data_IF_098725499332
#
_entry.id   IF_098725499332
#
_cell.length_a   1.000
_cell.length_b   1.000
_cell.length_c   1.000
_cell.angle_alpha   90.00
_cell.angle_beta   90.00
_cell.angle_gamma   90.00
#
_symmetry.space_group_name_H-M   'P 1'
#
loop_
_entity.id
_entity.type
_entity.pdbx_description
1 polymer ?
#
# COMPACT_ATOMS: atom_id res chain seq x y z
N UNK A 1 -6.66 12.57 16.21
CA UNK A 1 -5.82 11.95 15.65
C UNK A 1 -6.34 10.78 15.18
N UNK A 2 -5.82 10.34 14.02
CA UNK A 2 -6.58 9.15 12.88
C UNK A 2 -6.23 7.99 13.36
N UNK A 3 -7.07 6.93 13.80
CA UNK A 3 -7.19 6.12 14.50
C UNK A 3 -6.29 5.29 13.05
N UNK A 4 -5.22 4.79 14.42
CA UNK A 4 -4.26 3.65 13.21
C UNK A 4 -5.48 2.09 12.44
N UNK A 5 -4.47 1.96 12.03
CA UNK A 5 -5.37 0.82 10.63
C UNK A 5 -3.77 -0.04 10.65
N UNK A 6 -4.23 -1.64 10.36
CA UNK A 6 -3.45 -2.61 10.25
C UNK A 6 -4.03 -3.19 8.89
N UNK A 7 -3.56 -3.58 7.75
CA UNK A 7 -3.36 -4.47 6.87
C UNK A 7 -2.65 -5.15 7.13
N UNK A 8 -3.32 -6.79 6.83
CA UNK A 8 -2.76 -7.69 7.04
C UNK A 8 -2.57 -8.58 5.51
N UNK A 9 -1.49 -9.01 4.41
CA UNK A 9 -1.93 -9.78 3.79
C UNK A 9 -2.43 -11.66 4.52
N UNK A 10 -3.23 -12.03 3.73
CA UNK A 10 -3.46 -13.81 3.40
C UNK A 10 -3.57 -13.91 2.25
N UNK A 11 -3.33 -15.28 2.62
CA UNK A 11 -3.65 -16.15 0.92
C UNK A 11 -4.55 -17.20 1.66
N UNK A 12 -5.35 -17.38 2.28
CA UNK A 12 -6.38 -18.46 2.73
C UNK A 12 -7.64 -18.19 3.59
N UNK A 13 -8.55 -18.90 3.99
CA UNK A 13 -9.87 -18.09 4.37
C UNK A 13 -9.38 -18.72 5.83
N UNK A 14 -8.37 -19.59 6.55
CA UNK A 14 -8.23 -19.31 8.00
C UNK A 14 -7.31 -18.38 8.32
N UNK A 15 -6.58 -17.61 7.50
CA UNK A 15 -5.27 -16.73 7.87
C UNK A 15 -6.24 -15.30 7.89
N UNK A 16 -7.05 -15.31 6.81
CA UNK A 16 -8.04 -14.29 6.89
C UNK A 16 -9.30 -14.33 7.78
N UNK A 17 -9.56 -15.16 8.62
CA UNK A 17 -10.37 -15.29 9.43
C UNK A 17 -9.79 -15.15 11.23
N UNK A 18 -8.59 -15.82 11.23
CA UNK A 18 -7.85 -15.67 12.15
C UNK A 18 -7.22 -13.65 12.63
N UNK A 19 -7.37 -13.58 11.35
CA UNK A 19 -6.72 -12.15 11.13
C UNK A 19 -7.57 -10.87 11.23
N UNK A 20 -8.78 -11.01 10.73
CA UNK A 20 -10.12 -10.32 10.63
C UNK A 20 -10.33 -9.79 11.92
N UNK A 21 -10.63 -10.09 13.16
CA UNK A 21 -10.74 -9.48 14.54
C UNK A 21 -9.89 -8.17 14.67
N UNK A 22 -8.59 -8.18 14.15
CA UNK A 22 -7.49 -7.41 14.50
C UNK A 22 -6.85 -6.49 13.38
N UNK A 23 -7.19 -6.96 11.93
CA UNK A 23 -7.11 -5.82 11.05
C UNK A 23 -8.63 -4.96 10.40
N UNK A 24 -8.26 -3.90 10.12
CA UNK A 24 -9.19 -3.04 9.16
C UNK A 24 -8.76 -3.43 7.98
N UNK A 25 -8.23 -4.22 7.03
CA UNK A 25 -7.63 -4.41 5.82
C UNK A 25 -7.14 -5.78 6.18
N UNK A 26 -7.52 -6.51 5.05
CA UNK A 26 -6.77 -8.02 4.28
C UNK A 26 -6.59 -7.70 3.02
N UNK A 27 -5.36 -7.71 2.77
CA UNK A 27 -5.08 -8.05 1.39
C UNK A 27 -4.91 -9.66 0.74
N UNK A 28 -6.13 -10.40 0.18
CA UNK A 28 -5.94 -11.22 -0.50
C UNK A 28 -5.06 -11.62 -1.64
N UNK A 29 -4.07 -12.31 -1.00
CA UNK A 29 -3.05 -12.47 -2.23
C UNK A 29 -3.19 -13.83 -2.58
N UNK A 30 -2.29 -14.78 -3.66
CA UNK A 30 -1.81 -16.14 -4.01
C UNK A 30 -0.40 -16.38 -3.50
N UNK A 31 -0.32 -17.75 -2.80
CA UNK A 31 1.35 -17.64 -2.92
C UNK A 31 2.09 -16.55 -2.39
N UNK A 32 1.73 -16.66 -1.18
CA UNK A 32 2.26 -14.89 -0.60
C UNK A 32 3.99 -15.83 -0.30
N UNK A 33 4.70 -16.77 -0.03
CA UNK A 33 5.70 -16.76 -0.42
C UNK A 33 6.83 -16.36 -1.19
N UNK A 34 5.79 -16.30 -2.58
CA UNK A 34 6.09 -15.93 -3.70
C UNK A 34 6.18 -14.22 -4.02
N UNK A 35 6.20 -13.72 -2.82
CA UNK A 35 6.01 -12.22 -2.93
C UNK A 35 4.44 -11.80 -3.39
N UNK A 36 3.49 -12.90 -3.30
CA UNK A 36 2.09 -12.66 -3.72
C UNK A 36 1.58 -12.44 -5.31
N UNK A 37 0.54 -13.40 -5.47
CA UNK A 37 -0.55 -13.17 -6.63
C UNK A 37 -1.74 -12.50 -6.96
N UNK A 38 -2.36 -12.30 -7.58
CA UNK A 38 -3.74 -12.06 -7.92
C UNK A 38 -4.33 -13.35 -7.04
N UNK A 39 -5.41 -13.49 -6.16
CA UNK A 39 -5.92 -13.99 -5.33
C UNK A 39 -6.93 -14.93 -6.41
N UNK A 40 -7.18 -16.19 -6.03
CA UNK A 40 -8.34 -16.85 -6.75
C UNK A 40 -9.97 -16.47 -6.81
N UNK A 41 -10.41 -15.84 -7.95
CA UNK A 41 -11.89 -15.35 -7.02
C UNK A 41 -12.59 -16.04 -6.24
N UNK A 42 -12.61 -17.32 -5.58
CA UNK A 42 -13.34 -18.34 -5.04
C UNK A 42 -12.67 -18.27 -3.88
N UNK A 43 -11.31 -17.64 -3.30
CA UNK A 43 -10.71 -16.95 -1.99
C UNK A 43 -11.29 -16.03 -2.09
N UNK A 44 -11.41 -15.00 -2.35
CA UNK A 44 -12.29 -13.90 -2.00
C UNK A 44 -14.11 -13.71 -1.64
N UNK A 45 -14.31 -14.64 -2.53
CA UNK A 45 -15.58 -15.42 -2.23
C UNK A 45 -15.98 -15.70 -1.05
N UNK A 46 -14.99 -16.51 -0.72
CA UNK A 46 -15.35 -17.23 0.19
C UNK A 46 -14.33 -16.54 1.70
N UNK A 47 -13.88 -16.06 1.28
CA UNK A 47 -13.30 -14.52 2.40
C UNK A 47 -14.48 -13.75 2.58
N UNK A 48 -15.05 -13.35 1.70
CA UNK A 48 -15.86 -12.64 1.54
C UNK A 48 -17.39 -12.61 2.47
N UNK A 49 -18.09 -13.96 2.64
CA UNK A 49 -18.69 -14.89 2.89
C UNK A 49 -18.44 -14.60 4.68
N UNK A 50 -17.32 -15.25 5.13
CA UNK A 50 -17.05 -15.41 6.19
C UNK A 50 -16.24 -14.20 7.45
N UNK A 51 -16.11 -12.81 6.78
CA UNK A 51 -15.48 -11.67 7.58
C UNK A 51 -16.00 -10.75 6.62
N UNK A 52 -16.72 -9.81 7.34
CA UNK A 52 -17.22 -8.07 7.12
C UNK A 52 -15.91 -7.05 6.96
N UNK A 53 -14.59 -7.59 6.96
CA UNK A 53 -13.73 -6.35 7.18
C UNK A 53 -13.07 -6.13 5.55
N UNK A 54 -12.62 -4.62 5.12
CA UNK A 54 -12.08 -4.27 4.29
C UNK A 54 -11.60 -5.43 3.90
N UNK A 55 -11.91 -6.22 2.39
CA UNK A 55 -10.54 -6.62 1.40
C UNK A 55 -10.39 -6.15 -0.11
N UNK A 56 -8.95 -5.99 0.10
CA UNK A 56 -7.74 -5.46 -1.04
C UNK A 56 -7.45 -7.08 -1.68
N UNK A 57 -7.81 -6.88 -3.09
CA UNK A 57 -7.09 -7.97 -3.77
C UNK A 57 -6.01 -7.39 -4.70
N UNK A 58 -4.53 -8.30 -4.28
CA UNK A 58 -3.59 -7.76 -5.14
C UNK A 58 -3.79 -8.29 -6.80
N UNK A 59 -3.53 -7.06 -7.43
CA UNK A 59 -3.76 -7.29 -8.89
C UNK A 59 -1.59 -7.71 -9.28
N UNK A 60 -1.58 -8.39 -9.66
CA UNK A 60 -0.48 -9.27 -10.27
C UNK A 60 -0.58 -10.26 -10.97
N UNK A 61 -1.32 -10.80 -12.18
CA UNK A 61 -1.34 -11.79 -12.87
C UNK A 61 0.17 -12.76 -13.43
N UNK A 62 -0.50 -14.01 -13.01
CA UNK A 62 0.30 -15.05 -12.53
C UNK A 62 0.37 -16.01 -14.10
N UNK A 63 1.85 -15.90 -14.74
CA UNK A 63 1.95 -16.91 -16.12
C UNK A 63 2.71 -17.98 -15.95
N UNK A 64 2.58 -19.02 -16.96
CA UNK A 64 3.61 -20.48 -16.92
C UNK A 64 5.19 -19.95 -16.54
N UNK A 65 5.27 -18.78 -17.41
CA UNK A 65 6.68 -18.14 -18.01
C UNK A 65 7.08 -16.76 -16.46
N UNK A 66 5.83 -16.29 -15.44
CA UNK A 66 6.18 -15.59 -14.83
C UNK A 66 7.73 -15.44 -13.70
N UNK A 67 8.48 -14.83 -13.44
CA UNK A 67 10.05 -15.08 -13.09
C UNK A 67 9.64 -14.99 -11.37
N UNK A 68 10.28 -16.09 -10.55
CA UNK A 68 10.13 -16.18 -8.81
C UNK A 68 10.93 -15.32 -8.38
N UNK A 69 12.13 -14.42 -9.02
CA UNK A 69 12.62 -13.50 -8.79
C UNK A 69 12.16 -12.24 -9.24
N UNK A 70 11.57 -11.31 -7.67
CA UNK A 70 11.05 -10.10 -8.51
C UNK A 70 11.94 -8.53 -8.73
N UNK A 71 12.24 -8.41 -10.51
CA UNK A 71 13.07 -7.27 -10.44
C UNK A 71 11.56 -6.54 -11.24
N UNK A 72 12.34 -5.26 -11.82
CA UNK A 72 11.85 -3.96 -12.40
C UNK A 72 10.54 -4.50 -13.77
N UNK A 73 11.32 -5.79 -14.19
CA UNK A 73 10.99 -5.89 -15.27
C UNK A 73 9.61 -6.70 -15.41
N UNK A 74 9.76 -7.49 -14.05
CA UNK A 74 8.31 -8.40 -13.43
C UNK A 74 7.17 -7.39 -13.04
N UNK A 75 7.30 -5.69 -13.60
CA UNK A 75 6.02 -5.22 -13.20
C UNK A 75 5.96 -4.03 -14.49
N UNK A 76 6.88 -4.73 -15.76
CA UNK A 76 6.71 -3.93 -16.88
C UNK A 76 5.15 -4.23 -17.60
N UNK A 77 4.64 -3.16 -17.75
CA UNK A 77 2.86 -3.49 -18.41
C UNK A 77 3.28 -3.77 -20.01
N UNK A 78 2.28 -4.90 -20.31
CA UNK A 78 2.34 -5.10 -21.82
C UNK A 78 0.98 -5.55 -22.15
N UNK A 79 0.54 -5.80 -23.57
CA UNK A 79 -0.73 -6.49 -23.86
C UNK A 79 -1.57 -7.59 -23.13
N UNK A 80 -0.46 -8.67 -22.68
CA UNK A 80 -0.93 -10.06 -21.65
C UNK A 80 -1.10 -9.50 -20.07
N UNK A 81 -0.51 -8.60 -19.58
CA UNK A 81 -0.22 -8.14 -18.40
C UNK A 81 -1.83 -7.59 -18.40
N UNK A 82 -1.80 -6.22 -19.35
CA UNK A 82 -3.29 -5.74 -19.29
C UNK A 82 -4.34 -6.34 -19.49
N UNK A 83 -4.55 -7.02 -20.28
CA UNK A 83 -5.85 -7.80 -20.45
C UNK A 83 -6.29 -8.82 -19.39
N UNK A 84 -5.23 -9.01 -18.44
CA UNK A 84 -5.16 -10.49 -17.76
C UNK A 84 -5.44 -9.58 -16.03
N UNK A 85 -4.93 -8.22 -15.83
CA UNK A 85 -5.01 -7.36 -15.11
C UNK A 85 -6.87 -6.61 -15.02
N UNK A 86 -7.39 -6.46 -16.03
CA UNK A 86 -8.50 -5.82 -16.53
C UNK A 86 -9.18 -7.13 -15.92
N UNK A 87 -9.04 -8.23 -16.53
CA UNK A 87 -10.17 -9.63 -16.12
C UNK A 87 -10.11 -9.78 -14.40
N UNK A 88 -9.24 -9.74 -13.75
CA UNK A 88 -8.94 -10.14 -12.81
C UNK A 88 -9.40 -8.84 -11.52
N UNK A 89 -9.38 -7.82 -11.81
CA UNK A 89 -9.98 -6.77 -11.04
C UNK A 89 -11.78 -6.74 -11.54
N UNK A 90 -12.27 -6.84 -12.75
CA UNK A 90 -13.41 -7.42 -12.84
C UNK A 90 -13.95 -8.70 -11.99
N UNK A 91 -13.53 -9.57 -11.80
CA UNK A 91 -13.42 -10.39 -11.03
C UNK A 91 -13.71 -10.27 -9.84
N UNK A 92 -12.26 -9.69 -9.19
CA UNK A 92 -11.87 -9.06 -7.75
C UNK A 92 -13.70 -8.77 -7.39
N UNK A 93 -13.64 -7.35 -8.35
CA UNK A 93 -15.17 -6.83 -7.77
C UNK A 93 -16.51 -7.31 -7.55
N UNK A 94 -16.75 -8.76 -8.70
CA UNK A 94 -17.75 -9.49 -8.41
C UNK A 94 -17.94 -9.95 -7.44
N UNK A 95 -16.54 -10.36 -7.24
CA UNK A 95 -16.40 -11.64 -5.87
C UNK A 95 -16.28 -11.01 -4.47
N UNK A 96 -16.39 -9.64 -4.35
CA UNK A 96 -16.89 -8.45 -3.12
C UNK A 96 -15.62 -8.02 -2.57
N UNK A 97 -14.98 -7.47 -3.26
CA UNK A 97 -13.50 -7.02 -2.84
C UNK A 97 -14.03 -5.82 -2.77
N UNK A 98 -13.73 -4.75 -2.20
CA UNK A 98 -13.36 -3.58 -1.67
C UNK A 98 -12.40 -2.70 -2.49
N UNK A 99 -11.44 -3.20 -2.89
CA UNK A 99 -10.45 -2.08 -3.39
C UNK A 99 -9.14 -3.46 -3.96
N UNK A 100 -8.47 -2.73 -4.73
CA UNK A 100 -7.49 -3.27 -5.19
C UNK A 100 -5.83 -2.55 -5.10
N UNK A 101 -5.11 -3.73 -5.44
CA UNK A 101 -3.76 -3.04 -4.88
C UNK A 101 -3.06 -3.46 -6.97
N UNK A 102 -2.33 -2.34 -7.23
CA UNK A 102 -1.80 -2.53 -8.81
C UNK A 102 -0.69 -1.84 -8.23
N UNK A 103 0.62 -1.89 -9.44
CA UNK A 103 2.04 -1.48 -9.92
C UNK A 103 2.66 -1.66 -10.52
N UNK A 104 2.16 -0.87 -11.94
CA UNK A 104 2.98 -1.41 -12.85
C UNK A 104 3.96 0.17 -13.44
N UNK A 105 5.23 -0.02 -13.99
CA UNK A 105 6.26 0.33 -14.36
C UNK A 105 6.44 0.77 -15.59
N UNK A 106 7.21 1.87 -15.88
CA UNK A 106 7.84 2.04 -17.47
C UNK A 106 9.41 1.32 -16.98
N UNK A 107 9.88 1.51 -17.85
CA UNK A 107 11.24 0.54 -18.27
C UNK A 107 12.32 1.29 -17.11
N UNK A 108 12.33 2.49 -17.47
CA UNK A 108 13.05 3.73 -17.08
C UNK A 108 12.80 3.49 -15.42
N UNK A 109 12.00 2.80 -14.70
CA UNK A 109 11.95 3.17 -13.59
C UNK A 109 10.79 3.65 -12.70
N UNK A 110 9.98 4.53 -13.85
CA UNK A 110 9.03 5.60 -13.59
C UNK A 110 7.36 4.37 -13.39
N UNK A 111 6.25 5.50 -12.98
CA UNK A 111 4.93 4.74 -12.51
C UNK A 111 4.86 4.47 -14.23
N UNK A 112 4.32 4.02 -14.56
CA UNK A 112 3.32 3.38 -15.94
C UNK A 112 1.63 4.04 -15.73
N UNK A 113 2.09 4.93 -16.26
CA UNK A 113 0.89 6.16 -16.09
C UNK A 113 -0.42 5.89 -16.54
N UNK A 114 -0.06 5.40 -17.84
CA UNK A 114 -1.03 4.95 -18.90
C UNK A 114 -1.45 3.48 -18.24
N UNK A 115 -1.25 2.67 -18.17
CA UNK A 115 -1.45 1.12 -17.97
C UNK A 115 -1.85 1.44 -16.31
N UNK A 116 -1.44 2.30 -15.57
CA UNK A 116 -1.67 2.10 -13.76
C UNK A 116 -3.29 3.21 -14.42
N UNK A 117 -3.22 4.52 -15.07
CA UNK A 117 -4.73 5.09 -14.92
C UNK A 117 -5.60 4.25 -15.72
N UNK A 118 -5.42 3.63 -16.39
CA UNK A 118 -6.28 2.35 -17.40
C UNK A 118 -6.72 1.76 -16.22
N UNK A 119 -6.21 0.88 -15.91
CA UNK A 119 -6.72 -0.07 -14.63
C UNK A 119 -7.84 0.30 -13.34
N UNK A 120 -6.88 1.91 -12.86
CA UNK A 120 -7.39 2.42 -11.83
C UNK A 120 -8.85 3.01 -12.29
N UNK A 121 -9.20 3.58 -13.06
CA UNK A 121 -10.13 4.11 -14.21
C UNK A 121 -11.21 2.97 -13.78
N UNK A 122 -10.75 1.90 -14.32
CA UNK A 122 -11.71 0.43 -14.55
C UNK A 122 -12.19 -0.04 -13.06
N UNK A 123 -11.20 -0.38 -12.57
CA UNK A 123 -11.37 -0.56 -10.85
C UNK A 123 -12.36 1.21 -9.82
N UNK A 124 -12.51 1.73 -10.40
CA UNK A 124 -13.05 3.02 -10.07
C UNK A 124 -14.77 3.25 -10.69
N UNK A 125 -14.71 2.26 -11.56
CA UNK A 125 -15.99 2.43 -12.52
C UNK A 125 -16.79 1.24 -12.03
N UNK A 126 -16.37 -0.24 -11.01
CA UNK A 126 -16.89 -0.97 -10.51
C UNK A 126 -16.18 -0.60 -9.26
N UNK A 127 -16.72 0.75 -8.45
CA UNK A 127 -16.49 1.19 -7.28
C UNK A 127 -15.73 0.60 -6.11
N UNK A 128 -14.51 0.40 -6.89
CA UNK A 128 -13.18 -0.54 -5.99
C UNK A 128 -11.96 0.87 -5.58
N UNK A 129 -12.00 0.92 -4.63
CA UNK A 129 -10.86 1.98 -4.20
C UNK A 129 -9.30 1.08 -5.09
N UNK A 130 -8.11 2.17 -5.27
CA UNK A 130 -7.14 1.61 -5.60
C UNK A 130 -5.76 1.84 -4.57
N UNK A 131 -5.43 1.09 -4.72
CA UNK A 131 -3.95 1.16 -3.78
C UNK A 131 -2.23 0.70 -4.81
N UNK A 132 -1.32 1.20 -4.47
CA UNK A 132 -0.29 1.31 -5.35
C UNK A 132 0.44 0.23 -4.26
N UNK A 133 1.22 -0.90 -5.37
CA UNK A 133 2.05 -2.06 -4.56
C UNK A 133 3.21 -1.49 -4.06
N UNK A 134 4.00 -2.53 -3.70
CA UNK A 134 5.65 -2.10 -2.55
C UNK A 134 6.63 -2.11 -4.33
N UNK A 135 5.92 -2.24 -5.43
CA UNK A 135 6.65 -1.66 -6.48
C UNK A 135 6.80 -0.34 -6.55
N UNK A 136 6.68 0.45 -5.45
CA UNK A 136 6.99 1.77 -5.66
C UNK A 136 8.27 2.01 -4.95
N UNK A 137 8.71 0.83 -3.99
CA UNK A 137 10.37 0.76 -3.92
C UNK A 137 10.86 0.73 -4.93
N UNK A 138 10.74 0.15 -6.48
CA UNK A 138 11.86 0.27 -7.41
C UNK A 138 11.47 1.50 -8.26
N UNK A 139 10.86 2.24 -7.73
CA UNK A 139 11.27 4.02 -8.37
C UNK A 139 12.38 4.24 -8.67
N UNK A 140 12.76 5.14 -9.63
CA UNK A 140 13.80 5.67 -9.90
C UNK A 140 13.77 6.93 -9.16
N UNK A 141 12.45 7.53 -9.29
CA UNK A 141 12.03 8.83 -8.15
C UNK A 141 11.01 8.84 -7.67
N UNK A 142 11.09 8.42 -6.93
CA UNK A 142 9.38 8.46 -5.28
C UNK A 142 9.46 9.50 -5.59
N UNK A 143 9.97 10.64 -5.19
CA UNK A 143 9.03 12.05 -5.19
C UNK A 143 8.18 12.36 -6.48
N UNK A 144 8.54 11.91 -7.53
CA UNK A 144 7.75 11.86 -9.14
C UNK A 144 6.63 10.75 -8.89
N UNK A 145 7.20 9.10 -8.68
CA UNK A 145 6.28 8.53 -8.28
C UNK A 145 5.13 8.77 -7.24
N UNK A 146 4.98 9.41 -6.23
CA UNK A 146 4.48 9.91 -5.24
C UNK A 146 3.09 11.06 -6.09
N UNK A 147 3.71 11.79 -6.65
CA UNK A 147 2.64 12.95 -7.91
C UNK A 147 1.62 12.12 -9.05
N UNK A 148 2.52 11.41 -9.05
CA UNK A 148 2.17 10.44 -10.37
C UNK A 148 0.28 9.38 -9.57
N UNK A 149 0.94 8.62 -8.40
CA UNK A 149 0.08 7.78 -7.80
C UNK A 149 -0.42 8.85 -7.00
N UNK A 150 -0.63 10.06 -7.02
CA UNK A 150 -1.74 11.09 -6.25
C UNK A 150 -2.83 11.67 -7.66
N UNK A 151 -2.01 11.95 -8.44
CA UNK A 151 -2.61 12.12 -9.51
C UNK A 151 -3.73 11.41 -9.97
N UNK A 152 -3.23 10.40 -10.41
CA UNK A 152 -4.12 8.95 -10.49
C UNK A 152 -5.21 8.55 -9.25
N UNK A 153 -5.44 9.53 -8.69
CA UNK A 153 -6.39 9.03 -7.38
C UNK A 153 -6.37 8.15 -6.53
N UNK A 154 -4.95 7.45 -6.68
CA UNK A 154 -4.87 6.19 -5.55
C UNK A 154 -4.67 6.04 -4.16
N UNK A 155 -5.46 5.78 -3.20
CA UNK A 155 -5.65 6.31 -1.59
C UNK A 155 -4.16 5.49 -0.94
N UNK A 156 -3.52 4.90 -1.33
CA UNK A 156 -2.48 4.25 -0.70
C UNK A 156 -1.40 3.84 -1.23
N UNK A 157 -0.29 3.98 -0.44
CA UNK A 157 0.87 3.31 -1.06
C UNK A 157 1.78 2.35 -0.40
N UNK A 158 1.92 1.16 -0.63
CA UNK A 158 2.46 -0.08 0.86
C UNK A 158 3.70 0.25 0.10
N UNK A 159 4.84 0.41 1.21
CA UNK A 159 6.39 0.56 0.81
C UNK A 159 6.81 0.04 2.04
N UNK A 160 8.63 -0.58 1.53
CA UNK A 160 9.21 -1.07 2.72
C UNK A 160 10.11 -0.01 3.51
N UNK A 161 10.02 1.23 3.13
CA UNK A 161 10.86 2.25 3.30
C UNK A 161 12.69 1.76 2.53
N UNK A 162 12.61 1.18 1.44
CA UNK A 162 14.21 0.57 0.96
C UNK A 162 14.17 1.13 -0.59
N UNK A 163 15.32 1.36 -1.23
CA UNK A 163 15.84 1.83 -2.39
C UNK A 163 16.06 0.17 -3.38
N UNK A 164 14.70 0.08 -3.76
CA UNK A 164 14.60 -1.72 -4.19
C UNK A 164 14.18 -2.38 -3.60
N UNK A 165 14.06 -4.18 -3.98
CA UNK A 165 13.00 -4.55 -3.55
C UNK A 165 13.78 -5.58 -2.50
N UNK A 166 14.70 -5.59 -1.99
CA UNK A 166 14.92 -6.32 -0.50
C UNK A 166 15.06 -5.53 0.93
N UNK A 167 14.58 -5.80 1.44
CA UNK A 167 14.08 -4.56 2.91
C UNK A 167 15.26 -4.61 3.89
N UNK A 168 16.09 -6.30 3.72
CA UNK A 168 17.15 -6.82 4.47
C UNK A 168 18.24 -5.95 4.45
N UNK A 169 18.49 -5.26 3.38
CA UNK A 169 19.72 -4.46 3.41
C UNK A 169 19.41 -3.32 3.55
N UNK A 170 19.05 -3.03 4.39
CA UNK A 170 18.81 -1.64 4.93
C UNK A 170 18.04 -1.35 6.53
N UNK A 171 19.29 -0.76 7.49
CA UNK A 171 18.34 -0.92 8.95
C UNK A 171 17.36 -0.41 9.03
N UNK A 172 16.64 -0.44 10.35
CA UNK A 172 15.52 0.39 10.29
C UNK A 172 15.44 1.71 10.44
N UNK A 173 16.22 2.32 10.94
CA UNK A 173 17.02 3.88 10.77
C UNK A 173 17.24 4.34 9.58
N UNK A 174 17.17 3.51 8.45
CA UNK A 174 17.79 3.70 6.92
C UNK A 174 16.03 3.87 6.36
N UNK A 175 15.27 3.04 6.91
CA UNK A 175 13.88 2.99 6.04
C UNK A 175 13.12 3.87 6.83
N UNK A 176 13.39 4.29 8.11
CA UNK A 176 12.25 5.25 8.47
C UNK A 176 12.96 6.85 7.89
N UNK A 177 13.99 6.69 7.82
CA UNK A 177 14.09 8.41 7.22
C UNK A 177 14.00 8.38 5.38
N UNK A 178 13.36 7.41 4.61
CA UNK A 178 13.15 7.06 3.57
C UNK A 178 11.46 7.09 3.56
N UNK A 179 10.95 6.96 4.97
CA UNK A 179 9.37 6.97 4.81
C UNK A 179 8.87 8.14 5.17
N UNK A 180 10.28 8.78 6.57
CA UNK A 180 9.76 10.63 6.09
C UNK A 180 9.37 11.48 5.00
N UNK A 181 10.89 10.92 3.64
CA UNK A 181 10.86 11.65 2.74
C UNK A 181 9.58 11.05 2.00
N UNK A 182 9.11 10.14 1.74
CA UNK A 182 7.63 10.06 1.46
C UNK A 182 6.75 10.61 1.63
N UNK A 183 6.29 10.59 3.13
CA UNK A 183 5.49 11.40 4.06
C UNK A 183 5.26 12.73 3.83
N UNK A 184 6.57 13.17 3.51
CA UNK A 184 6.58 14.87 2.72
C UNK A 184 6.33 15.23 1.34
N UNK A 185 6.50 13.67 1.04
CA UNK A 185 6.09 14.02 -0.63
C UNK A 185 4.67 13.54 -1.30
N UNK A 186 3.88 13.05 0.04
CA UNK A 186 2.76 12.74 -0.16
C UNK A 186 1.95 14.15 0.07
N UNK A 187 2.63 14.57 1.28
CA UNK A 187 1.83 15.77 1.60
C UNK A 187 2.17 16.99 0.80
N UNK A 188 3.13 16.97 -0.09
CA UNK A 188 3.74 17.64 -0.79
C UNK A 188 2.27 18.08 -2.54
N UNK A 189 2.78 16.53 -2.54
CA UNK A 189 1.64 16.56 -4.06
C UNK A 189 -0.13 16.78 -3.13
N UNK A 190 -0.24 16.00 -2.15
CA UNK A 190 -1.77 16.58 -1.91
C UNK A 190 -2.34 18.05 -2.23
N UNK A 191 -1.26 19.34 -1.52
CA UNK A 191 -0.87 20.62 -1.27
C UNK A 191 -0.94 21.55 -2.91
N UNK A 192 -0.24 20.50 -3.83
CA UNK A 192 -0.17 20.83 -5.30
C UNK A 192 -1.58 20.52 -6.08
N UNK A 193 -2.13 19.20 -5.55
CA UNK A 193 -3.45 19.06 -6.19
C UNK A 193 -4.43 19.89 -5.19
N UNK A 194 -4.42 20.12 -4.78
CA UNK A 194 -5.37 20.88 -3.89
C UNK A 194 -5.54 22.40 -4.47
N UNK A 195 -4.44 23.03 -4.89
CA UNK A 195 -4.11 23.99 -5.69
C UNK A 195 -4.78 24.25 -6.52
N UNK A 196 -3.95 23.54 -7.70
CA UNK A 196 -4.82 23.18 -8.80
C UNK A 196 -6.23 23.11 -9.37
N UNK A 197 -6.94 22.59 -8.19
CA UNK A 197 -8.35 21.99 -7.56
C UNK A 197 -9.52 23.41 -7.32
N UNK A 198 -8.30 24.36 -7.24
CA UNK A 198 -8.98 25.99 -6.33
C UNK A 198 -9.41 25.54 -5.35
N UNK A 199 -9.28 24.37 -4.27
CA UNK A 199 -9.57 23.94 -2.98
C UNK A 199 -8.89 24.84 -2.08
N UNK A 200 -7.36 25.01 -2.51
CA UNK A 200 -6.79 26.43 -1.59
C UNK A 200 -6.62 27.63 -2.32
N UNK A 201 -6.35 28.50 -1.67
CA UNK A 201 -5.88 30.00 -2.08
C UNK A 201 -4.29 29.91 -1.65
N UNK A 202 -3.38 30.65 -2.48
CA UNK A 202 -2.07 29.92 -2.32
C UNK A 202 -1.71 30.98 -1.02
N UNK A 203 -2.42 31.71 -0.69
CA UNK A 203 -1.93 32.92 0.47
C UNK A 203 -2.30 32.24 1.97
N UNK A 204 -2.82 31.21 1.98
CA UNK A 204 -2.75 30.26 3.31
C UNK A 204 -1.86 29.35 3.83
N UNK A 205 -0.66 29.33 2.71
CA UNK A 205 0.72 28.20 2.76
C UNK A 205 1.81 28.90 3.41
N UNK A 206 1.55 30.08 3.80
CA UNK A 206 2.68 31.38 4.54
C UNK A 206 2.72 31.67 5.48
N UNK A 207 1.52 31.21 6.22
CA UNK A 207 1.54 31.65 7.83
C UNK A 207 1.44 31.02 8.99
N UNK A 208 2.54 29.58 8.24
CA UNK A 208 3.21 28.34 9.30
C UNK A 208 4.38 28.62 9.64
N UNK A 209 5.50 29.56 9.03
CA UNK A 209 6.59 29.45 9.03
C UNK A 209 7.37 30.15 10.23
N UNK A 210 6.84 30.82 11.25
CA UNK A 210 7.23 31.25 11.94
C UNK A 210 6.77 31.18 13.68
N UNK A 211 7.21 30.02 14.39
CA UNK A 211 6.87 30.09 15.58
C UNK A 211 7.69 29.24 16.59
N UNK A 212 9.05 29.55 17.23
CA UNK A 212 10.06 28.53 17.91
C UNK A 212 9.52 27.83 18.65
N UNK A 213 9.92 26.36 18.60
CA UNK A 213 10.90 25.18 19.55
C UNK A 213 10.44 24.47 18.82
N UNK A 214 11.70 23.16 18.99
CA UNK A 214 12.38 22.12 18.76
C UNK A 214 11.10 20.95 19.16
N UNK A 215 10.07 21.35 18.51
CA UNK A 215 8.47 19.93 18.67
C UNK A 215 9.15 19.18 17.24
N UNK A 216 9.10 17.63 17.22
CA UNK A 216 9.23 16.64 15.85
C UNK A 216 7.85 17.53 15.30
N UNK A 217 7.95 17.41 14.04
CA UNK A 217 7.75 17.59 12.94
C UNK A 217 6.14 17.03 12.97
N UNK A 218 4.99 17.73 13.54
CA UNK A 218 4.06 17.23 12.93
C UNK A 218 3.40 17.55 12.21
N UNK A 219 3.91 17.42 10.91
CA UNK A 219 3.20 17.10 9.38
C UNK A 219 1.78 17.13 9.28
N UNK A 220 1.20 18.37 9.29
CA UNK A 220 -0.69 18.41 9.12
C UNK A 220 -0.43 17.52 7.64
N UNK A 221 -1.23 16.11 7.60
CA UNK A 221 -1.59 15.34 6.53
C UNK A 221 -3.01 16.09 6.32
N UNK A 222 -2.13 16.89 4.84
CA UNK A 222 -3.70 17.44 4.42
C UNK A 222 -4.92 16.33 3.84
N UNK A 223 -6.29 16.10 3.97
CA UNK A 223 -7.19 15.74 3.96
C UNK A 223 -7.61 14.88 2.95
N UNK A 224 -6.43 14.42 2.15
CA UNK A 224 -6.56 14.17 1.23
C UNK A 224 -5.11 13.24 0.44
N UNK A 225 -4.40 13.62 1.46
CA UNK A 225 -2.81 12.68 1.06
C UNK A 225 -2.47 11.24 0.45
N UNK A 226 -1.84 10.57 0.16
CA UNK A 226 -1.83 9.80 -0.15
C UNK A 226 -1.27 8.68 1.12
N UNK A 227 -1.78 7.83 1.77
CA UNK A 227 -1.55 6.78 2.66
C UNK A 227 -0.05 6.41 2.49
N UNK A 228 0.55 6.59 3.07
CA UNK A 228 2.13 5.58 3.03
C UNK A 228 1.91 4.67 4.30
N UNK A 229 1.52 3.41 3.58
CA UNK A 229 1.64 1.80 4.65
C UNK A 229 3.02 1.03 4.53
N UNK A 230 3.66 1.51 5.50
CA UNK A 230 4.78 0.76 5.67
C UNK A 230 4.73 -0.89 5.74
N UNK A 231 5.48 -1.44 4.97
CA UNK A 231 5.38 -2.49 5.29
C UNK A 231 6.82 -3.63 4.93
N UNK A 232 7.09 -4.78 4.71
CA UNK A 232 8.13 -5.83 4.30
C UNK A 232 8.99 -5.50 5.74
N UNK A 233 8.37 -6.66 6.82
CA UNK A 233 9.29 -7.03 7.87
C UNK A 233 8.69 -5.76 8.94
N UNK A 234 7.29 -5.77 8.68
CA UNK A 234 6.91 -4.93 10.06
C UNK A 234 6.10 -6.26 11.49
N UNK A 235 7.05 -6.01 12.65
CA UNK A 235 6.87 -6.58 13.91
C UNK A 235 6.64 -6.02 14.97
N UNK A 236 6.00 -6.37 15.70
CA UNK A 236 5.07 -6.15 17.05
C UNK A 236 6.72 -5.24 17.46
N UNK A 237 7.82 -5.76 17.97
CA UNK A 237 8.59 -5.64 18.21
C UNK A 237 9.59 -4.25 17.73
N UNK A 238 9.15 -3.58 16.46
CA UNK A 238 9.32 -2.70 15.44
C UNK A 238 8.65 -1.51 15.00
N UNK A 239 6.90 -2.27 15.79
CA UNK A 239 5.77 -1.33 15.11
C UNK A 239 6.00 0.05 15.45
N UNK A 240 6.54 0.76 16.66
CA UNK A 240 6.48 1.75 17.19
C UNK A 240 7.07 2.78 16.78
N UNK A 241 8.02 2.66 15.84
CA UNK A 241 9.18 2.98 15.06
C UNK A 241 8.50 3.39 13.81
N UNK A 242 7.99 2.68 12.97
CA UNK A 242 7.21 2.83 11.59
C UNK A 242 5.69 3.58 11.99
N UNK A 243 5.30 3.73 13.32
CA UNK A 243 4.27 4.43 13.72
C UNK A 243 4.02 5.76 14.03
N UNK A 244 6.05 6.01 14.33
CA UNK A 244 6.59 7.20 14.12
C UNK A 244 6.32 8.38 12.83
N UNK A 245 5.90 7.44 11.88
CA UNK A 245 5.88 8.05 10.44
C UNK A 245 4.44 7.97 10.03
N UNK A 246 3.70 6.71 10.24
CA UNK A 246 2.71 6.66 9.54
C UNK A 246 1.51 5.63 10.89
N UNK A 247 0.65 6.64 10.62
CA UNK A 247 -0.60 5.07 11.68
C UNK A 247 -1.06 4.59 11.15
N UNK A 248 -0.77 4.08 9.39
CA UNK A 248 -0.95 3.06 8.82
C UNK A 248 -0.04 1.93 8.68
N UNK A 249 -0.12 0.93 8.90
CA UNK A 249 0.84 -0.17 8.88
C UNK A 249 0.65 -1.63 8.04
N UNK A 250 1.05 -2.44 6.94
CA UNK A 250 1.02 -3.70 6.54
C UNK A 250 1.93 -4.33 7.23
N UNK A 251 1.19 -5.77 7.66
CA UNK A 251 2.10 -6.32 8.17
C UNK A 251 1.49 -8.12 8.06
N UNK A 252 2.52 -9.04 7.46
CA UNK A 252 1.94 -10.30 7.21
C UNK A 252 1.85 -11.03 8.66
N UNK A 253 2.40 -10.88 9.62
CA UNK A 253 2.27 -11.43 11.04
C UNK A 253 2.86 -12.81 10.87
N UNK A 254 3.61 -13.02 9.92
CA UNK A 254 4.05 -14.63 9.25
C UNK A 254 5.08 -15.21 10.44
N UNK A 255 5.40 -16.12 10.76
CA UNK A 255 6.68 -16.69 11.15
C UNK A 255 7.01 -18.19 10.33
N UNK A 256 8.30 -17.94 9.74
CA UNK A 256 8.65 -19.43 9.07
C UNK A 256 8.01 -19.37 7.78
N UNK A 257 6.73 -18.85 7.05
CA UNK A 257 5.72 -18.68 6.31
C UNK A 257 4.56 -19.13 7.24
N UNK A 258 4.32 -19.20 8.29
CA UNK A 258 3.22 -19.80 8.63
C UNK A 258 2.47 -18.28 9.35
N UNK A 259 1.02 -18.12 9.37
CA UNK A 259 0.52 -17.14 9.80
C UNK A 259 0.32 -17.43 11.07
N UNK A 260 0.82 -16.05 12.23
CA UNK A 260 1.08 -16.40 13.63
C UNK A 260 0.26 -15.58 14.45
N UNK A 261 -0.85 -15.84 14.51
CA UNK A 261 -1.77 -15.60 15.46
C UNK A 261 -1.26 -14.49 16.88
N UNK A 262 -0.56 -15.02 17.90
CA UNK A 262 0.45 -14.55 19.16
C UNK A 262 1.14 -13.22 18.50
N UNK A 263 1.73 -12.92 17.03
CA UNK A 263 2.61 -11.97 16.72
C UNK A 263 1.30 -11.05 16.21
N UNK A 264 0.42 -11.24 15.83
CA UNK A 264 -1.12 -10.35 14.99
C UNK A 264 -1.36 -9.76 16.26
N UNK A 265 -1.56 -10.20 17.22
CA UNK A 265 -2.19 -10.00 19.27
C UNK A 265 -1.27 -9.46 19.70
N UNK A 266 -0.14 -9.06 19.08
CA UNK A 266 1.29 -8.91 20.03
C UNK A 266 1.17 -7.00 19.29
N UNK A 267 1.33 -6.80 18.10
CA UNK A 267 1.23 -6.30 17.25
C UNK A 267 0.20 -5.37 17.09
N UNK A 268 -1.55 -5.79 17.88
CA UNK A 268 -2.37 -4.85 17.60
C UNK A 268 -2.26 -4.04 18.78
N UNK A 269 -2.22 -4.88 19.99
CA UNK A 269 -1.46 -4.45 21.48
C UNK A 269 -0.64 -3.28 21.08
N UNK A 270 0.59 -3.32 20.67
CA UNK A 270 1.60 -2.06 20.46
C UNK A 270 0.81 -0.80 19.58
N UNK A 271 -0.26 -1.09 18.69
CA UNK A 271 -0.89 -0.27 17.60
C UNK A 271 -1.81 0.23 18.48
N UNK A 272 -2.45 0.17 19.18
CA UNK A 272 -3.48 0.62 20.34
C UNK A 272 -3.03 1.20 21.80
N UNK A 273 -2.01 1.19 22.00
CA UNK A 273 -1.19 1.59 23.23
C UNK A 273 -0.57 3.15 23.07
N UNK A 274 -0.04 3.02 21.43
CA UNK A 274 0.56 4.58 21.06
C UNK A 274 -0.92 5.46 20.77
N UNK A 275 -2.31 5.29 21.38
CA UNK A 275 -3.05 6.44 21.15
C UNK A 275 -3.01 6.99 22.65
#
# INVERSE_FOLDING_TARGET
MTRPTLEVPVDSLDSAVLAAPFATRLELCDDLPSEGWTPKTSLIERVRAAVDTHLVAMIRPRFADSPLTLTLESFIANKRVMDASTQEIKSAAAAGANSVAIGLLQADGHVDMNACGELAELARSLKLEVAFLRTFDLLADRARGMRDISALGMKRVVTAGVLGWDAAISTLEQRIAVLLSDAMNAAGAASAKALASGKLNASTTIKSAHANAPEQPHIPLARHAVEIVPGGGVRASNAARFMSVSSHLHASCRRDGVFNLDEMRRLHAVMNSAQ
#
